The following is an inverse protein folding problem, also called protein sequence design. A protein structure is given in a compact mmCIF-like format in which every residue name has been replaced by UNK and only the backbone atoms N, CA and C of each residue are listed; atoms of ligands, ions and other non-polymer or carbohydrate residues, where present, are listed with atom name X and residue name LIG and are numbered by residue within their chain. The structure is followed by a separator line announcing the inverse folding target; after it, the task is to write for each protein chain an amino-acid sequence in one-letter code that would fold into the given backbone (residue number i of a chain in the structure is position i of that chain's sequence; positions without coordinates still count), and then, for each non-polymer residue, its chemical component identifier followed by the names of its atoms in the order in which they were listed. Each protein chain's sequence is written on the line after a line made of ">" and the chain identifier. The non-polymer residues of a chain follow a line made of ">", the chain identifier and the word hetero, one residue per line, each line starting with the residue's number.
data_IF_829563421827
#
_entry.id   IF_829563421827
#
_cell.length_a   1.000
_cell.length_b   1.000
_cell.length_c   1.000
_cell.angle_alpha   90.00
_cell.angle_beta   90.00
_cell.angle_gamma   90.00
#
_symmetry.space_group_name_H-M   'P 1'
#
loop_
_entity.id
_entity.type
_entity.pdbx_description
1 polymer ?
#
# COMPACT_ATOMS: atom_id res chain seq x y z
N UNK A 1 -18.49 -6.66 -28.47
CA UNK A 1 -18.21 -6.02 -27.29
C UNK A 1 -16.84 -6.04 -26.63
N UNK A 2 -16.58 -4.71 -26.35
CA UNK A 2 -14.90 -4.46 -25.53
C UNK A 2 -15.03 -4.49 -23.54
N UNK A 3 -14.45 -5.85 -23.50
CA UNK A 3 -14.38 -5.83 -22.29
C UNK A 3 -13.46 -5.19 -21.58
N UNK A 4 -13.11 -4.20 -20.83
CA UNK A 4 -11.97 -4.10 -20.23
C UNK A 4 -11.87 -4.84 -18.61
N UNK A 5 -10.57 -5.26 -18.65
CA UNK A 5 -10.44 -6.40 -17.81
C UNK A 5 -10.14 -5.22 -16.54
N UNK A 6 -10.28 -5.76 -15.52
CA UNK A 6 -9.82 -5.34 -13.90
C UNK A 6 -8.78 -5.75 -13.14
N UNK A 7 -7.55 -4.92 -13.24
CA UNK A 7 -6.82 -4.88 -12.26
C UNK A 7 -6.40 -5.23 -11.11
N UNK A 8 -5.70 -5.70 -10.20
CA UNK A 8 -5.36 -5.56 -8.63
C UNK A 8 -3.85 -5.56 -8.68
N UNK A 9 -3.24 -4.43 -7.86
CA UNK A 9 -2.05 -4.14 -7.14
C UNK A 9 -1.72 -4.07 -6.02
N UNK A 10 -1.40 -4.93 -4.95
CA UNK A 10 -0.91 -4.69 -3.79
C UNK A 10 -0.04 -3.48 -3.02
N UNK A 11 -0.41 -2.36 -2.56
CA UNK A 11 0.98 -1.73 -2.37
C UNK A 11 1.53 -1.90 -0.80
N UNK A 12 1.45 -3.71 -0.47
CA UNK A 12 1.80 -3.40 0.87
C UNK A 12 3.69 -3.48 0.95
N UNK A 13 4.32 -3.48 1.81
CA UNK A 13 5.29 -2.54 2.40
C UNK A 13 6.23 -1.77 1.53
N UNK A 14 4.89 -0.69 0.74
CA UNK A 14 5.11 0.58 0.52
C UNK A 14 6.03 1.32 1.51
N UNK A 15 4.82 1.35 2.51
CA UNK A 15 5.41 1.79 4.10
C UNK A 15 6.74 2.22 4.73
N UNK A 16 6.91 1.09 4.40
CA UNK A 16 8.46 0.89 4.67
C UNK A 16 9.65 1.74 4.02
N UNK A 17 9.16 2.16 2.52
CA UNK A 17 9.92 2.98 1.74
C UNK A 17 10.58 1.73 0.99
N UNK A 18 10.29 0.74 1.12
CA UNK A 18 10.88 -0.41 0.63
C UNK A 18 11.21 -0.22 -1.42
N UNK A 19 11.94 -0.84 -2.53
CA UNK A 19 11.76 -0.48 -4.02
C UNK A 19 10.79 -1.68 -4.11
N UNK A 20 10.57 -2.76 -3.79
CA UNK A 20 9.24 -3.51 -3.66
C UNK A 20 8.13 -3.92 -3.01
N UNK A 21 6.97 -4.32 -3.72
CA UNK A 21 6.32 -4.77 -3.08
C UNK A 21 6.51 -5.86 -1.91
N UNK A 22 5.45 -6.62 -0.99
CA UNK A 22 5.44 -7.67 -0.57
C UNK A 22 5.44 -9.39 -1.40
N UNK A 23 5.15 -8.92 -2.55
CA UNK A 23 5.41 -10.29 -3.78
C UNK A 23 6.51 -10.43 -4.44
N UNK A 24 7.49 -8.86 -3.95
CA UNK A 24 8.85 -8.68 -4.39
C UNK A 24 8.47 -8.07 -5.46
N UNK A 25 7.35 -7.47 -6.41
CA UNK A 25 7.48 -6.52 -7.49
C UNK A 25 7.31 -4.81 -7.50
N UNK A 26 8.74 -4.59 -7.86
CA UNK A 26 9.15 -3.07 -7.84
C UNK A 26 7.75 -1.94 -7.67
N UNK A 27 7.90 -1.11 -7.21
CA UNK A 27 6.69 -0.32 -7.76
C UNK A 27 6.91 0.95 -8.81
N UNK A 28 7.73 0.75 -9.36
CA UNK A 28 8.19 1.55 -10.56
C UNK A 28 7.35 0.54 -11.97
N UNK A 29 7.52 -0.43 -11.87
CA UNK A 29 6.72 -1.37 -12.64
C UNK A 29 4.92 -1.23 -12.69
N UNK A 30 4.79 -1.58 -11.04
CA UNK A 30 3.27 -1.68 -10.58
C UNK A 30 2.43 0.27 -11.09
N UNK A 31 3.79 1.05 -10.96
CA UNK A 31 2.95 2.27 -11.43
C UNK A 31 2.94 2.33 -12.82
N UNK A 32 3.99 2.19 -13.71
CA UNK A 32 3.82 1.77 -15.24
C UNK A 32 2.60 1.06 -15.83
N UNK A 33 2.11 0.27 -15.09
CA UNK A 33 1.38 -1.22 -15.74
C UNK A 33 -0.15 -0.14 -15.31
N UNK A 34 0.23 0.42 -14.00
CA UNK A 34 -1.05 0.96 -13.55
C UNK A 34 -1.49 1.97 -14.60
N UNK A 35 -0.79 2.57 -15.14
CA UNK A 35 -0.89 3.78 -16.54
C UNK A 35 -1.40 3.36 -17.36
N UNK A 36 -0.91 2.77 -17.97
CA UNK A 36 -0.96 1.59 -19.21
C UNK A 36 -2.45 1.16 -19.34
N UNK A 37 -2.40 0.13 -17.82
CA UNK A 37 -3.92 -0.30 -17.87
C UNK A 37 -5.11 0.64 -17.72
N UNK A 38 -4.94 1.57 -16.92
CA UNK A 38 -5.68 3.11 -17.31
C UNK A 38 -6.36 3.82 -18.47
N UNK A 39 -5.19 3.93 -18.96
CA UNK A 39 -4.88 4.51 -20.65
C UNK A 39 -5.62 3.32 -21.62
N UNK A 40 -5.86 2.41 -21.35
CA UNK A 40 -6.40 1.29 -22.36
C UNK A 40 -8.08 1.39 -21.93
N UNK A 41 -8.62 2.10 -20.92
CA UNK A 41 -9.58 2.01 -20.60
C UNK A 41 -10.30 1.07 -19.37
N UNK A 42 -9.18 0.40 -18.83
CA UNK A 42 -9.14 -0.45 -17.85
C UNK A 42 -9.74 -0.04 -16.42
N UNK A 43 -9.97 -0.81 -15.32
CA UNK A 43 -10.22 -0.46 -14.12
C UNK A 43 -8.77 -0.90 -13.49
N UNK A 44 -8.47 -0.39 -12.52
CA UNK A 44 -7.37 -0.41 -11.57
C UNK A 44 -8.32 -0.63 -10.40
N UNK A 45 -7.59 -1.45 -9.30
CA UNK A 45 -7.91 -1.51 -8.28
C UNK A 45 -6.23 -1.23 -7.42
N UNK A 46 -6.45 -1.41 -6.00
CA UNK A 46 -5.46 -0.70 -5.12
C UNK A 46 -5.52 -1.40 -3.99
N UNK A 47 -4.66 -2.26 -2.87
CA UNK A 47 -4.88 -2.68 -1.65
C UNK A 47 -3.55 -2.43 -1.26
N UNK A 48 -3.78 -2.59 0.48
CA UNK A 48 -2.43 -2.13 0.67
C UNK A 48 -2.76 -3.22 1.86
N UNK A 49 -2.13 -4.00 2.46
CA UNK A 49 -1.70 -4.99 3.01
C UNK A 49 -0.38 -4.38 4.00
N UNK A 50 -0.64 -3.37 5.09
CA UNK A 50 0.16 -3.25 5.43
C UNK A 50 1.48 -3.57 6.45
N UNK A 51 2.17 -3.94 7.01
CA UNK A 51 2.55 -4.37 7.65
C UNK A 51 2.07 -4.05 9.54
N UNK A 52 2.04 -4.54 10.35
CA UNK A 52 1.92 -4.20 11.83
C UNK A 52 2.78 -4.01 12.56
N UNK A 53 2.03 -2.43 12.67
CA UNK A 53 3.26 -0.77 13.29
C UNK A 53 3.61 -1.41 14.75
N UNK A 54 3.23 -1.88 15.48
CA UNK A 54 3.37 -2.62 16.63
C UNK A 54 4.53 -3.70 16.62
N UNK A 55 4.23 -5.12 15.96
CA UNK A 55 5.44 -6.24 16.24
C UNK A 55 6.47 -5.75 14.71
N UNK A 56 5.61 -5.22 13.85
CA UNK A 56 6.76 -5.40 12.80
C UNK A 56 6.61 -6.70 11.24
N UNK A 57 5.87 -7.18 11.97
CA UNK A 57 5.13 -8.59 11.03
C UNK A 57 4.38 -8.07 10.42
N UNK A 58 3.71 -9.21 9.08
CA UNK A 58 2.75 -9.05 8.40
C UNK A 58 1.67 -8.74 8.81
N UNK A 59 0.76 -8.31 7.76
CA UNK A 59 -0.49 -7.89 7.95
C UNK A 59 -1.49 -8.66 8.73
N UNK A 60 -1.08 -10.21 8.29
CA UNK A 60 -2.01 -11.26 9.20
C UNK A 60 -1.26 -11.77 10.38
N UNK A 61 -0.96 -10.87 10.70
CA UNK A 61 -0.34 -10.98 12.46
C UNK A 61 -1.74 -10.13 13.10
N UNK A 62 -1.88 -11.06 13.82
CA UNK A 62 -3.38 -10.93 15.25
C UNK A 62 -2.91 -11.12 16.72
N UNK A 63 -1.49 -11.12 16.66
CA UNK A 63 -0.87 -11.38 17.86
C UNK A 63 -0.65 -10.22 19.24
N UNK A 64 -1.31 -8.74 18.27
CA UNK A 64 -1.36 -7.69 19.16
C UNK A 64 -2.51 -7.16 19.44
N UNK A 65 -3.53 -7.25 20.10
CA UNK A 65 -4.53 -6.58 20.09
C UNK A 65 -4.43 -5.09 20.55
N UNK A 66 -3.95 -4.18 20.43
CA UNK A 66 -3.49 -2.37 20.62
C UNK A 66 -2.89 -1.84 19.01
N UNK A 67 -3.15 -2.75 18.36
CA UNK A 67 -2.31 -1.76 16.67
C UNK A 67 -3.43 -0.51 16.64
N UNK A 68 -4.82 -0.22 16.56
CA UNK A 68 -5.16 0.49 16.19
C UNK A 68 -5.05 1.26 17.31
N UNK A 69 -5.25 1.26 18.50
CA UNK A 69 -5.07 2.41 19.18
C UNK A 69 -3.87 3.18 20.04
N UNK A 70 -2.50 2.01 19.56
CA UNK A 70 -1.11 2.76 19.15
C UNK A 70 -1.05 3.94 18.07
N UNK A 71 -1.79 3.52 16.83
CA UNK A 71 -1.74 4.37 15.87
C UNK A 71 -2.78 5.71 16.04
N UNK A 72 -3.57 5.95 17.02
CA UNK A 72 -4.60 7.14 16.93
C UNK A 72 -3.75 7.93 17.60
N UNK A 73 -3.95 9.41 17.28
CA UNK A 73 -3.35 10.67 18.30
C UNK A 73 -2.94 9.91 19.90
N UNK A 74 -1.86 10.33 20.16
CA UNK A 74 -1.26 10.17 21.59
C UNK A 74 -1.19 8.87 21.28
N UNK A 75 -1.19 7.99 20.54
CA UNK A 75 -0.31 6.74 20.54
C UNK A 75 0.99 6.40 20.35
N UNK A 76 1.54 5.70 20.54
CA UNK A 76 2.88 4.97 20.75
C UNK A 76 3.41 5.14 19.48
N UNK A 77 2.82 4.58 18.61
CA UNK A 77 3.10 4.13 17.16
C UNK A 77 2.67 5.14 15.80
N UNK A 78 1.87 6.89 16.54
CA UNK A 78 1.22 7.43 15.30
C UNK A 78 1.85 8.32 14.67
N UNK A 79 3.45 8.43 15.03
CA UNK A 79 4.42 9.44 13.96
C UNK A 79 4.48 8.00 13.13
N UNK A 80 5.02 6.96 13.48
CA UNK A 80 5.38 5.95 12.56
C UNK A 80 4.06 6.10 11.05
N UNK A 81 2.94 5.41 11.98
CA UNK A 81 1.88 5.18 10.70
C UNK A 81 1.69 6.65 10.35
N UNK A 82 1.73 7.96 10.41
CA UNK A 82 1.75 9.42 9.90
C UNK A 82 2.99 8.67 8.69
N UNK A 83 3.91 8.57 9.00
CA UNK A 83 5.20 8.59 7.95
C UNK A 83 4.74 7.23 6.75
N UNK A 84 4.11 5.68 7.80
CA UNK A 84 3.53 4.67 6.27
C UNK A 84 2.44 5.64 5.71
N UNK A 85 1.61 6.48 6.09
CA UNK A 85 0.69 7.13 5.06
C UNK A 85 1.30 7.60 4.45
N UNK A 86 2.37 8.89 4.92
CA UNK A 86 2.44 9.66 4.05
C UNK A 86 3.47 9.21 2.22
N UNK A 87 4.09 7.77 2.52
CA UNK A 87 4.35 6.97 1.52
C UNK A 87 3.53 6.51 0.64
N UNK A 88 2.42 6.12 1.24
CA UNK A 88 1.01 5.55 0.49
C UNK A 88 0.73 6.73 -0.40
N UNK A 89 0.98 7.88 0.09
CA UNK A 89 -0.04 8.72 -0.50
C UNK A 89 0.94 9.30 -1.40
N UNK A 90 2.40 9.84 -1.15
CA UNK A 90 3.46 9.57 -2.29
C UNK A 90 3.42 9.29 -3.42
N UNK A 91 3.07 7.76 -3.07
CA UNK A 91 2.73 6.79 -4.58
C UNK A 91 1.56 7.02 -5.18
N UNK A 92 0.23 7.16 -4.57
CA UNK A 92 -0.62 7.48 -4.78
C UNK A 92 -1.17 8.81 -5.63
N UNK A 93 -0.06 9.82 -5.55
CA UNK A 93 0.03 11.04 -6.19
C UNK A 93 0.73 11.55 -7.25
N UNK A 94 1.53 10.17 -7.52
CA UNK A 94 2.33 9.93 -8.99
C UNK A 94 1.28 9.54 -9.73
N UNK A 95 0.20 9.18 -9.80
CA UNK A 95 -1.04 8.60 -10.64
C UNK A 95 -1.85 9.15 -11.04
N UNK A 96 -1.64 10.58 -11.01
CA UNK A 96 -2.34 11.72 -11.06
C UNK A 96 -1.39 13.22 -11.62
#
# INVERSE_FOLDING_TARGET
>A
MIIFPIISFDLGDIELGNYNNLDNVPFSKIHKEIINHYNRGGIVTLSWHLNNPVTLKNAWDVTNNRVVSSILPNGENHQKFEVWMNRLSAFINLLT
#
